data_IF_886133057255
#
_entry.id   IF_886133057255
#
_cell.length_a   1.000
_cell.length_b   1.000
_cell.length_c   1.000
_cell.angle_alpha   90.00
_cell.angle_beta   90.00
_cell.angle_gamma   90.00
#
_symmetry.space_group_name_H-M   'P 1'
#
loop_
_entity.id
_entity.type
_entity.pdbx_description
1 polymer ?
#
# COMPACT_ATOMS: atom_id res chain seq x y z
N UNK A 1 -20.64 16.82 22.00
CA UNK A 1 -18.65 16.76 21.37
C UNK A 1 -18.14 17.80 22.07
N UNK A 2 -18.35 18.80 22.29
CA UNK A 2 -17.36 20.00 23.27
C UNK A 2 -16.91 19.07 24.16
N UNK A 3 -17.87 18.42 25.33
CA UNK A 3 -16.67 17.63 26.97
C UNK A 3 -15.52 16.72 26.14
N UNK A 4 -15.96 15.75 25.67
CA UNK A 4 -15.03 15.09 25.46
C UNK A 4 -13.60 15.56 24.59
N UNK A 5 -13.93 16.34 23.87
CA UNK A 5 -12.78 17.05 23.08
C UNK A 5 -11.94 17.90 24.10
N UNK A 6 -11.95 18.69 24.76
CA UNK A 6 -12.42 19.32 26.37
C UNK A 6 -11.23 18.13 26.99
N UNK A 7 -11.57 17.41 27.27
CA UNK A 7 -10.47 16.18 28.24
C UNK A 7 -9.58 15.24 27.59
N UNK A 8 -9.71 15.35 26.53
CA UNK A 8 -8.45 14.65 25.58
C UNK A 8 -7.00 15.21 25.54
N UNK A 9 -6.06 14.06 25.17
CA UNK A 9 -4.63 15.13 24.59
C UNK A 9 -4.31 15.30 23.28
N UNK A 10 -5.36 13.80 22.59
CA UNK A 10 -4.88 13.72 21.33
C UNK A 10 -6.42 13.55 20.57
N UNK A 11 -6.35 14.32 19.06
CA UNK A 11 -7.32 13.83 18.36
C UNK A 11 -7.26 12.70 17.06
N UNK A 12 -7.40 11.86 16.90
CA UNK A 12 -7.55 11.02 15.74
C UNK A 12 -8.23 11.17 15.05
N UNK A 13 -7.74 11.51 13.99
CA UNK A 13 -8.71 11.72 12.34
C UNK A 13 -8.53 10.30 11.20
N UNK A 14 -9.71 9.56 12.04
CA UNK A 14 -9.32 8.40 10.97
C UNK A 14 -10.87 8.11 9.49
N UNK A 15 -10.53 9.20 8.77
CA UNK A 15 -11.62 9.67 7.84
C UNK A 15 -10.53 9.46 6.77
N UNK A 16 -11.53 10.02 5.10
CA UNK A 16 -10.79 9.81 4.15
C UNK A 16 -10.24 11.00 3.66
N UNK A 17 -8.87 10.85 3.03
CA UNK A 17 -8.06 12.00 3.03
C UNK A 17 -8.67 12.96 2.35
N UNK A 18 -9.50 13.10 1.40
CA UNK A 18 -10.29 14.17 0.73
C UNK A 18 -10.87 15.06 1.57
N UNK A 19 -11.13 14.37 2.87
CA UNK A 19 -12.31 15.18 4.19
C UNK A 19 -11.42 16.07 5.36
N UNK A 20 -10.05 15.51 5.55
CA UNK A 20 -9.21 15.84 6.44
C UNK A 20 -8.84 17.12 6.81
N UNK A 21 -8.72 18.12 5.57
CA UNK A 21 -8.80 19.40 5.06
C UNK A 21 -10.08 20.69 5.93
N UNK A 22 -10.86 20.32 5.32
CA UNK A 22 -12.26 21.24 5.56
C UNK A 22 -12.33 20.84 7.27
N UNK A 23 -12.23 19.36 7.32
CA UNK A 23 -12.55 19.16 8.68
C UNK A 23 -11.85 19.62 9.40
N UNK A 24 -10.76 19.56 9.42
CA UNK A 24 -10.23 20.26 10.20
C UNK A 24 -9.80 21.94 10.41
N UNK A 25 -10.29 22.41 9.48
CA UNK A 25 -10.25 23.90 9.04
C UNK A 25 -12.05 24.25 10.27
N UNK A 26 -12.75 23.59 9.68
CA UNK A 26 -14.21 24.25 10.65
C UNK A 26 -14.17 23.40 11.82
N UNK A 27 -13.59 22.53 12.71
CA UNK A 27 -13.46 21.60 13.60
C UNK A 27 -12.70 21.62 14.55
N UNK A 28 -11.34 21.90 14.27
CA UNK A 28 -10.13 21.51 14.88
C UNK A 28 -9.00 22.53 14.85
N UNK A 29 -9.53 23.77 14.34
CA UNK A 29 -8.54 24.75 14.53
C UNK A 29 -8.18 25.88 15.77
N UNK A 30 -9.11 25.65 16.29
CA UNK A 30 -9.52 26.14 17.84
C UNK A 30 -8.59 25.78 19.12
N UNK A 31 -8.44 24.37 18.32
CA UNK A 31 -7.89 23.47 19.33
C UNK A 31 -6.70 23.16 19.19
N UNK A 32 -5.23 24.19 19.64
CA UNK A 32 -4.05 24.49 19.62
C UNK A 32 -3.27 23.31 20.53
N UNK A 33 -4.19 23.31 21.90
CA UNK A 33 -3.63 22.56 22.83
C UNK A 33 -3.46 21.48 22.80
N UNK A 34 -4.51 20.84 21.78
CA UNK A 34 -4.36 19.10 21.26
C UNK A 34 -3.20 18.93 20.23
N UNK A 35 -3.20 17.14 20.28
CA UNK A 35 -2.13 16.74 19.27
C UNK A 35 -2.84 16.24 18.38
N UNK A 36 -3.51 16.32 17.26
CA UNK A 36 -3.63 16.38 16.04
C UNK A 36 -3.11 15.29 15.40
N UNK A 37 -3.41 14.03 14.93
CA UNK A 37 -3.02 12.61 14.41
C UNK A 37 -4.12 12.68 13.43
N UNK A 38 -3.70 12.24 11.98
CA UNK A 38 -4.18 11.61 10.66
C UNK A 38 -3.43 10.70 10.49
N UNK A 39 -3.91 9.70 9.79
CA UNK A 39 -3.38 8.33 9.30
C UNK A 39 -3.20 8.14 7.63
N UNK A 40 -3.40 9.05 7.00
CA UNK A 40 -2.82 9.37 5.82
C UNK A 40 -1.59 9.30 5.20
N UNK A 41 -1.17 8.10 4.36
CA UNK A 41 0.29 7.71 3.73
C UNK A 41 0.68 9.14 2.89
N UNK A 42 0.19 10.05 2.29
CA UNK A 42 0.01 10.96 1.12
C UNK A 42 0.07 12.29 1.83
N UNK A 43 -0.56 12.19 2.50
CA UNK A 43 -0.93 13.75 3.00
C UNK A 43 -0.23 14.40 3.85
N UNK A 44 -0.01 15.69 3.93
CA UNK A 44 0.69 16.05 5.70
C UNK A 44 0.66 17.65 5.11
N UNK A 45 -0.63 18.17 6.83
CA UNK A 45 -0.73 19.39 6.88
C UNK A 45 -0.41 19.79 7.87
N UNK A 46 0.31 21.09 8.31
CA UNK A 46 1.31 21.84 9.05
C UNK A 46 0.25 21.81 10.10
N UNK A 47 0.37 21.56 11.60
CA UNK A 47 -0.30 21.56 12.77
C UNK A 47 -1.15 20.10 13.15
N UNK A 48 -0.57 19.10 12.11
CA UNK A 48 -1.01 17.64 12.41
C UNK A 48 0.01 16.66 11.81
N UNK A 49 0.08 15.61 13.11
CA UNK A 49 0.82 14.73 12.85
C UNK A 49 0.64 13.71 11.49
N UNK A 50 0.97 12.77 10.65
CA UNK A 50 0.74 11.82 9.96
C UNK A 50 1.25 10.60 10.69
N UNK A 51 0.90 9.63 11.22
CA UNK A 51 1.33 8.45 11.80
C UNK A 51 0.70 7.25 10.92
N UNK A 52 0.79 6.81 9.24
CA UNK A 52 0.79 6.16 8.62
C UNK A 52 0.88 5.00 8.87
N UNK A 53 0.34 3.61 9.03
CA UNK A 53 0.22 2.19 9.48
C UNK A 53 0.50 1.82 8.32
N UNK A 54 2.01 0.96 7.93
CA UNK A 54 2.52 0.33 6.92
C UNK A 54 1.47 -1.04 6.79
N UNK A 55 -0.06 -1.29 6.51
CA UNK A 55 -0.69 -2.50 6.52
C UNK A 55 -1.92 -2.13 5.80
N UNK A 56 -2.70 -2.91 5.38
CA UNK A 56 -3.95 -2.77 4.90
C UNK A 56 -4.66 -3.54 6.01
N UNK A 57 -6.33 -3.21 5.75
CA UNK A 57 -7.16 -3.22 6.74
C UNK A 57 -8.28 -3.90 6.24
N UNK A 58 -9.03 -5.03 6.60
CA UNK A 58 -10.07 -5.78 6.11
C UNK A 58 -11.50 -5.28 6.63
N UNK A 59 -12.46 -6.23 6.34
CA UNK A 59 -13.84 -5.95 7.35
C UNK A 59 -13.34 -6.78 8.53
N UNK A 60 -12.49 -7.85 8.79
CA UNK A 60 -11.65 -8.30 9.80
C UNK A 60 -11.54 -7.93 10.60
N UNK A 61 -11.32 -8.08 12.16
CA UNK A 61 -9.73 -7.72 12.93
C UNK A 61 -9.01 -8.32 13.18
N UNK A 62 -8.07 -7.95 13.02
CA UNK A 62 -6.59 -8.25 13.37
C UNK A 62 -6.05 -9.35 14.81
N UNK A 63 -5.49 -10.17 14.64
CA UNK A 63 -4.70 -10.36 16.06
C UNK A 63 -3.89 -9.65 16.75
N UNK A 64 -4.24 -8.92 18.36
CA UNK A 64 -3.21 -8.07 18.84
C UNK A 64 -2.16 -8.37 19.00
N UNK A 65 -1.29 -9.72 18.09
CA UNK A 65 -0.13 -9.87 17.81
C UNK A 65 0.47 -9.23 16.25
N UNK A 66 -0.57 -9.62 15.43
CA UNK A 66 -0.51 -8.49 14.27
C UNK A 66 -0.54 -6.92 14.30
N UNK A 67 -1.22 -6.85 15.09
CA UNK A 67 -1.52 -5.48 15.06
C UNK A 67 -0.51 -4.96 15.65
N UNK A 68 0.51 -5.59 16.71
CA UNK A 68 1.71 -4.99 17.61
C UNK A 68 3.21 -5.03 16.43
N UNK A 69 2.67 -5.87 15.12
CA UNK A 69 3.93 -5.90 14.19
C UNK A 69 3.78 -4.99 13.50
N UNK A 70 2.73 -3.89 13.26
CA UNK A 70 2.96 -3.51 12.08
C UNK A 70 3.45 -1.98 12.72
N UNK A 71 4.47 -1.54 10.97
CA UNK A 71 5.59 -0.84 11.34
C UNK A 71 4.61 0.96 10.55
N UNK A 72 4.69 1.99 11.63
CA UNK A 72 4.35 3.19 11.31
C UNK A 72 5.49 4.26 10.70
N UNK A 73 4.90 4.92 9.63
CA UNK A 73 5.82 6.14 8.68
C UNK A 73 5.11 7.62 9.42
N UNK A 74 6.27 8.18 10.40
CA UNK A 74 5.66 9.22 11.05
C UNK A 74 5.82 10.52 9.88
N UNK A 75 5.27 11.87 10.21
CA UNK A 75 5.53 12.82 9.81
C UNK A 75 5.16 14.43 11.07
N UNK A 76 5.76 14.95 11.04
CA UNK A 76 5.81 15.94 11.98
C UNK A 76 5.69 15.58 13.54
N UNK A 77 6.39 14.57 13.60
CA UNK A 77 6.55 14.14 15.06
C UNK A 77 8.56 13.24 14.97
N UNK A 78 8.84 13.26 16.32
CA UNK A 78 10.08 12.32 16.48
C UNK A 78 9.74 11.19 16.89
N UNK A 79 8.55 10.81 17.36
CA UNK A 79 8.57 9.63 18.17
C UNK A 79 7.05 8.86 18.16
N UNK A 80 6.55 7.56 17.99
CA UNK A 80 5.23 7.07 17.82
C UNK A 80 4.35 7.37 18.91
N UNK A 81 4.88 7.21 20.19
CA UNK A 81 4.22 8.12 21.65
C UNK A 81 3.94 8.78 21.38
N UNK A 82 4.40 10.23 20.84
CA UNK A 82 3.76 11.76 20.50
C UNK A 82 2.56 11.91 19.73
N UNK A 83 2.26 10.49 18.85
CA UNK A 83 1.67 10.25 18.11
C UNK A 83 0.16 9.78 18.30
N UNK A 84 1.08 8.45 19.58
CA UNK A 84 -0.33 7.45 19.47
C UNK A 84 0.40 7.12 20.56
N UNK A 85 0.00 7.57 22.17
CA UNK A 85 0.29 7.09 23.55
C UNK A 85 -0.17 5.92 23.91
N UNK A 86 0.73 4.79 24.22
CA UNK A 86 0.47 3.60 24.31
C UNK A 86 0.55 2.32 23.27
N UNK A 87 1.24 3.10 22.69
CA UNK A 87 1.35 2.23 20.87
C UNK A 87 2.90 2.04 21.30
N UNK A 88 3.49 0.60 20.99
CA UNK A 88 4.83 0.20 20.86
C UNK A 88 5.48 0.30 19.90
N UNK A 89 4.41 0.03 19.02
CA UNK A 89 5.12 -0.24 17.41
C UNK A 89 6.34 0.18 16.71
N UNK A 90 7.18 -0.41 15.94
CA UNK A 90 8.15 0.40 15.19
C UNK A 90 7.82 0.97 14.36
N UNK A 91 8.75 2.44 14.12
CA UNK A 91 8.20 3.11 12.71
C UNK A 91 9.47 3.61 12.29
N UNK A 92 9.26 4.64 11.67
CA UNK A 92 10.29 5.26 10.46
C UNK A 92 9.82 7.24 10.51
N UNK A 93 10.66 8.11 10.63
CA UNK A 93 10.35 9.14 9.78
C UNK A 93 10.39 9.34 8.74
N UNK A 94 9.76 10.32 8.21
CA UNK A 94 9.72 10.46 6.73
C UNK A 94 8.98 11.97 6.21
N UNK A 95 10.29 13.24 5.62
CA UNK A 95 9.68 13.76 5.11
C UNK A 95 8.23 14.34 4.67
N UNK A 96 8.19 15.37 5.14
CA UNK A 96 6.44 15.76 4.48
C UNK A 96 6.41 16.00 3.27
N UNK A 97 7.82 15.87 1.99
CA UNK A 97 7.73 16.33 0.59
C UNK A 97 7.72 14.81 0.08
N UNK A 98 8.34 13.71 0.57
CA UNK A 98 8.36 12.30 0.21
C UNK A 98 7.32 11.62 0.44
N UNK A 99 6.18 11.88 1.38
CA UNK A 99 4.61 11.19 1.69
C UNK A 99 4.32 10.62 0.14
N UNK A 100 4.16 11.82 -0.41
CA UNK A 100 3.69 11.03 -2.27
C UNK A 100 4.13 10.08 -2.46
N UNK A 101 5.67 10.09 -2.92
CA UNK A 101 6.25 9.11 -3.36
C UNK A 101 6.24 8.06 -2.46
N UNK A 102 6.54 7.89 -1.35
CA UNK A 102 6.53 6.71 -0.31
C UNK A 102 5.19 6.08 0.06
N UNK A 103 3.96 7.01 -0.53
CA UNK A 103 2.35 6.32 -0.76
C UNK A 103 2.29 5.75 -2.18
N UNK A 104 2.96 6.33 -3.21
CA UNK A 104 2.60 5.81 -4.27
C UNK A 104 3.65 4.06 -4.49
N UNK A 105 4.88 3.87 -3.21
CA UNK A 105 5.46 2.92 -3.60
C UNK A 105 4.81 1.69 -2.27
N UNK A 106 3.95 2.06 -1.75
CA UNK A 106 2.71 1.04 -0.81
C UNK A 106 1.85 0.71 -1.81
N UNK A 107 1.25 1.66 -2.91
CA UNK A 107 -0.04 1.32 -3.70
C UNK A 107 1.02 0.39 -4.56
N UNK A 108 2.09 0.59 -5.07
CA UNK A 108 2.92 -0.39 -6.29
C UNK A 108 3.01 -1.95 -5.62
N UNK A 109 3.33 -1.56 -4.53
CA UNK A 109 3.77 -3.30 -3.63
C UNK A 109 2.51 -3.64 -3.21
N UNK A 110 1.34 -3.17 -2.86
CA UNK A 110 0.45 -3.54 -2.14
C UNK A 110 -0.50 -3.63 -3.04
N UNK A 111 -1.30 -2.69 -3.47
CA UNK A 111 -2.91 -2.42 -4.13
C UNK A 111 -2.37 -3.17 -5.52
N UNK A 112 -1.22 -2.92 -6.10
CA UNK A 112 -1.26 -3.56 -7.56
C UNK A 112 -0.94 -4.82 -7.18
N UNK A 113 -0.19 -5.36 -6.63
CA UNK A 113 0.21 -7.31 -5.73
C UNK A 113 -1.46 -7.63 -5.86
N UNK A 114 -2.21 -6.94 -5.17
CA UNK A 114 -3.57 -7.61 -5.41
C UNK A 114 -4.36 -7.19 -6.09
N UNK A 115 -4.63 -6.24 -7.17
CA UNK A 115 -5.20 -6.49 -8.32
C UNK A 115 -4.64 -7.65 -9.57
N UNK A 116 -2.96 -8.16 -9.55
CA UNK A 116 -2.50 -9.19 -10.23
C UNK A 116 -3.03 -9.94 -9.52
N UNK A 117 -2.93 -10.42 -8.39
CA UNK A 117 -3.37 -11.71 -7.64
C UNK A 117 -4.78 -11.75 -8.11
N UNK A 118 -5.86 -11.30 -7.11
CA UNK A 118 -6.96 -11.17 -8.35
C UNK A 118 -7.39 -11.57 -9.05
N UNK A 119 -7.01 -10.83 -10.17
CA UNK A 119 -6.73 -11.70 -12.14
C UNK A 119 -6.85 -12.96 -12.38
N UNK A 120 -5.42 -13.68 -11.68
CA UNK A 120 -4.45 -14.48 -11.55
C UNK A 120 -6.32 -15.61 -10.99
N UNK A 121 -6.23 -15.13 -10.04
CA UNK A 121 -7.25 -15.99 -9.08
C UNK A 121 -8.43 -16.06 -9.94
N UNK A 122 -9.18 -15.06 -10.18
CA UNK A 122 -10.45 -15.23 -11.75
C UNK A 122 -9.89 -15.58 -12.36
N UNK A 123 -9.04 -15.66 -13.37
CA UNK A 123 -8.83 -16.83 -14.60
C UNK A 123 -8.68 -18.00 -14.60
N UNK A 124 -7.89 -18.38 -13.18
CA UNK A 124 -7.68 -19.82 -13.13
C UNK A 124 -8.92 -20.24 -12.50
N UNK A 125 -10.11 -19.84 -11.40
CA UNK A 125 -11.52 -20.20 -11.72
C UNK A 125 -12.04 -20.42 -12.69
N UNK A 126 -11.95 -19.42 -14.19
CA UNK A 126 -13.00 -20.05 -15.47
C UNK A 126 -12.19 -20.92 -15.54
N UNK A 127 -10.68 -21.88 -15.71
CA UNK A 127 -10.05 -22.91 -16.34
C UNK A 127 -10.59 -24.07 -15.21
N UNK A 128 -11.32 -24.00 -13.67
CA UNK A 128 -11.35 -24.49 -12.91
C UNK A 128 -10.44 -25.04 -11.97
N UNK A 129 -9.39 -24.34 -12.13
CA UNK A 129 -8.06 -24.27 -11.31
C UNK A 129 -8.10 -23.75 -9.83
N UNK A 130 -8.33 -24.81 -8.66
CA UNK A 130 -8.82 -23.93 -7.87
C UNK A 130 -8.04 -23.50 -6.57
N UNK A 131 -8.07 -22.33 -5.65
CA UNK A 131 -6.93 -21.36 -5.67
C UNK A 131 -6.42 -21.70 -4.14
N UNK A 132 -6.81 -22.76 -3.73
CA UNK A 132 -5.53 -24.07 -2.98
C UNK A 132 -3.96 -24.31 -3.91
N UNK A 133 -4.57 -24.36 -5.56
CA UNK A 133 -3.61 -24.85 -6.39
C UNK A 133 -2.36 -23.36 -6.56
N UNK A 134 -2.83 -22.34 -6.37
CA UNK A 134 -2.67 -21.16 -6.75
C UNK A 134 -1.36 -20.18 -5.00
N UNK A 135 -2.53 -20.90 -4.41
CA UNK A 135 -1.73 -20.47 -2.69
C UNK A 135 0.00 -20.54 -2.73
N UNK A 136 0.61 -22.15 -2.85
CA UNK A 136 1.51 -22.06 -2.76
C UNK A 136 2.50 -21.43 -3.68
N UNK A 137 2.16 -20.92 -5.02
CA UNK A 137 2.76 -20.09 -5.93
C UNK A 137 2.92 -19.05 -5.45
N UNK A 138 1.59 -18.24 -5.41
CA UNK A 138 1.75 -16.66 -4.52
C UNK A 138 2.80 -16.48 -3.34
N UNK A 139 2.68 -17.60 -2.47
CA UNK A 139 3.47 -17.63 -0.97
C UNK A 139 5.24 -17.66 -1.60
N UNK A 140 5.25 -18.59 -2.55
CA UNK A 140 6.49 -18.50 -2.38
C UNK A 140 7.19 -17.29 -3.44
N UNK A 141 6.77 -17.01 -4.30
CA UNK A 141 7.28 -15.46 -5.18
C UNK A 141 7.02 -14.29 -4.29
N UNK A 142 5.66 -14.23 -3.46
CA UNK A 142 6.28 -13.49 -2.38
C UNK A 142 7.52 -13.73 -0.89
N UNK A 143 7.57 -14.66 -0.86
CA UNK A 143 8.44 -15.27 0.20
C UNK A 143 10.18 -14.75 -0.66
N UNK A 144 10.21 -15.73 -2.10
CA UNK A 144 12.06 -15.50 -2.48
C UNK A 144 11.65 -13.90 -3.15
N UNK A 145 10.84 -13.15 -3.59
CA UNK A 145 10.84 -11.74 -3.70
C UNK A 145 11.53 -10.79 -2.21
N UNK A 146 10.63 -11.18 -1.05
CA UNK A 146 11.31 -10.33 0.27
C UNK A 146 12.90 -11.15 0.41
N UNK A 147 13.36 -12.20 0.18
CA UNK A 147 14.70 -12.81 0.60
C UNK A 147 15.90 -12.09 -0.27
N UNK A 148 15.25 -12.46 -1.67
CA UNK A 148 16.19 -11.65 -2.95
C UNK A 148 15.74 -11.06 -3.82
N UNK A 149 15.40 -9.36 -3.62
CA UNK A 149 14.27 -8.67 -5.02
C UNK A 149 14.83 -9.04 -6.06
N UNK A 150 16.26 -8.81 -6.24
CA UNK A 150 16.89 -8.37 -7.39
C UNK A 150 16.69 -10.08 -8.76
N UNK A 151 17.06 -11.08 -7.75
CA UNK A 151 16.98 -12.49 -8.58
C UNK A 151 16.07 -12.90 -8.34
N UNK A 152 14.40 -12.34 -7.75
CA UNK A 152 13.07 -13.06 -7.84
C UNK A 152 12.95 -12.91 -8.86
N UNK A 153 12.99 -11.77 -9.80
CA UNK A 153 12.47 -12.16 -11.12
C UNK A 153 13.05 -12.95 -12.07
N UNK A 154 11.88 -14.35 -12.52
CA UNK A 154 12.17 -15.46 -13.45
C UNK A 154 11.04 -14.96 -14.11
N UNK A 155 11.11 -16.32 -15.38
CA UNK A 155 10.38 -16.17 -16.33
C UNK A 155 11.02 -15.60 -17.96
N UNK A 156 9.63 -15.88 -18.55
CA UNK A 156 9.60 -15.07 -20.02
C UNK A 156 10.12 -13.65 -19.93
N UNK A 157 9.90 -12.55 -19.31
CA UNK A 157 10.26 -11.39 -19.46
C UNK A 157 12.14 -11.32 -19.27
N UNK A 158 12.50 -12.01 -17.82
CA UNK A 158 13.47 -11.56 -17.67
C UNK A 158 14.33 -12.57 -18.59
N UNK A 159 14.32 -13.77 -19.36
CA UNK A 159 14.75 -14.16 -20.04
C UNK A 159 14.96 -14.01 -21.70
N UNK A 160 13.91 -12.63 -21.71
CA UNK A 160 14.17 -12.35 -22.82
C UNK A 160 13.05 -12.75 -24.07
N UNK A 161 11.81 -13.82 -23.63
CA UNK A 161 11.45 -14.68 -24.14
C UNK A 161 10.44 -14.28 -25.37
N UNK A 162 10.83 -13.71 -26.39
CA UNK A 162 10.09 -13.03 -27.43
C UNK A 162 8.19 -13.97 -28.09
N UNK A 163 9.02 -15.23 -27.70
CA UNK A 163 7.89 -15.76 -28.59
C UNK A 163 7.06 -16.61 -27.77
N UNK A 164 7.20 -16.80 -26.50
CA UNK A 164 6.35 -16.82 -24.92
C UNK A 164 5.52 -15.43 -24.55
N UNK A 165 6.34 -13.99 -24.68
CA UNK A 165 5.64 -12.68 -24.73
C UNK A 165 4.65 -12.62 -26.00
N UNK A 166 5.28 -13.39 -27.13
CA UNK A 166 3.85 -12.88 -28.20
C UNK A 166 2.52 -13.27 -28.13
N UNK A 167 2.41 -15.02 -27.40
CA UNK A 167 1.54 -15.84 -27.42
C UNK A 167 0.79 -15.40 -25.81
N UNK A 168 1.96 -14.44 -24.70
CA UNK A 168 0.64 -13.97 -23.94
C UNK A 168 0.02 -12.68 -24.36
N UNK A 169 0.19 -12.16 -24.84
CA UNK A 169 -0.18 -11.29 -25.30
C UNK A 169 -1.78 -11.08 -26.52
N UNK A 170 -1.30 -12.53 -27.51
CA UNK A 170 -2.40 -13.08 -28.12
C UNK A 170 -3.80 -13.54 -27.03
N UNK A 171 -3.29 -14.15 -25.91
CA UNK A 171 -4.40 -14.88 -25.30
C UNK A 171 -5.16 -13.37 -24.18
N UNK A 172 -4.12 -12.16 -24.20
CA UNK A 172 -4.65 -11.18 -23.59
C UNK A 172 -5.18 -10.48 -24.44
N UNK A 173 -5.68 -10.66 -25.91
CA UNK A 173 -6.50 -10.05 -26.68
C UNK A 173 -8.16 -9.73 -25.91
N UNK A 174 -8.21 -8.36 -26.38
CA UNK A 174 -9.63 -8.22 -25.73
C UNK A 174 -9.67 -7.79 -23.86
N UNK A 175 -8.56 -8.26 -23.57
CA UNK A 175 -8.16 -8.19 -22.25
C UNK A 175 -8.00 -6.53 -21.62
N UNK A 176 -8.40 -5.88 -20.65
CA UNK A 176 -7.73 -4.85 -20.23
C UNK A 176 -6.46 -5.16 -19.52
N UNK A 177 -5.87 -6.03 -19.20
CA UNK A 177 -4.89 -6.70 -18.34
C UNK A 177 -3.48 -6.68 -19.92
N UNK A 178 -3.84 -7.17 -21.04
CA UNK A 178 -2.90 -6.38 -22.19
C UNK A 178 -2.33 -5.08 -21.72
N UNK A 179 -2.81 -4.30 -21.76
CA UNK A 179 -2.27 -3.26 -21.31
C UNK A 179 -1.27 -2.88 -19.92
N UNK A 180 -1.85 -3.72 -19.21
CA UNK A 180 -0.84 -3.61 -17.76
C UNK A 180 0.47 -4.39 -18.25
N UNK A 181 0.26 -5.62 -19.15
CA UNK A 181 1.20 -6.49 -19.03
C UNK A 181 2.15 -5.62 -20.07
N UNK A 182 1.86 -5.14 -21.11
CA UNK A 182 2.84 -3.83 -21.67
C UNK A 182 3.68 -3.02 -20.73
N UNK A 183 3.15 -2.36 -19.91
CA UNK A 183 3.51 -1.84 -18.86
C UNK A 183 4.83 -2.08 -18.08
N UNK A 184 4.34 -3.45 -18.28
CA UNK A 184 5.91 -4.32 -17.23
C UNK A 184 6.70 -4.88 -18.54
N UNK A 185 6.56 -5.00 -19.76
CA UNK A 185 7.26 -4.78 -20.92
C UNK A 185 8.05 -3.65 -20.93
N UNK A 186 7.45 -2.47 -20.85
CA UNK A 186 7.83 -1.08 -21.44
C UNK A 186 9.35 -0.67 -20.14
N UNK A 187 8.46 -1.51 -19.41
CA UNK A 187 9.62 -1.12 -17.55
C UNK A 187 10.80 -2.15 -17.78
N UNK A 188 10.65 -3.40 -17.94
CA UNK A 188 11.62 -4.34 -17.86
C UNK A 188 12.37 -4.84 -18.82
N UNK A 189 12.64 -4.59 -19.79
CA UNK A 189 12.46 -4.85 -21.37
C UNK A 189 12.19 -3.59 -22.50
N UNK A 190 12.94 -2.23 -22.34
CA UNK A 190 12.46 -1.72 -23.20
C UNK A 190 12.57 -1.73 -24.45
N UNK A 191 13.21 -2.53 -25.00
CA UNK A 191 13.72 -2.55 -26.30
C UNK A 191 12.82 -3.50 -26.77
N UNK A 192 12.02 -4.32 -26.63
CA UNK A 192 10.60 -5.50 -27.06
C UNK A 192 10.15 -4.84 -27.86
N UNK A 193 9.81 -5.32 -29.38
CA UNK A 193 9.25 -4.42 -30.45
C UNK A 193 7.69 -4.47 -29.94
N UNK A 194 7.61 -2.51 -30.58
CA UNK A 194 6.44 -2.25 -30.13
C UNK A 194 5.49 -2.34 -31.87
N UNK A 195 5.23 -3.69 -31.85
CA UNK A 195 3.90 -3.68 -32.86
C UNK A 195 2.83 -3.12 -32.57
#
# INVERSE_FOLDING_TARGET
MAGKVSSCSHILLAISDSSLQAFYQEHLAQHEDKTLVHFSGALYFKGMIAAHPLMTFGPDLYDLATYQQIHFALTGCDSLIDALPGLSNSYSNIFAFEKARYHALCVLGGNFTTLLLAKMLEGFAEMKIPQSAAKPYIERVIQNTLANPEDAFTGPLARKDAATVEKNLQALNDDPYQAVYKAFLETLWPEYPRK
#
